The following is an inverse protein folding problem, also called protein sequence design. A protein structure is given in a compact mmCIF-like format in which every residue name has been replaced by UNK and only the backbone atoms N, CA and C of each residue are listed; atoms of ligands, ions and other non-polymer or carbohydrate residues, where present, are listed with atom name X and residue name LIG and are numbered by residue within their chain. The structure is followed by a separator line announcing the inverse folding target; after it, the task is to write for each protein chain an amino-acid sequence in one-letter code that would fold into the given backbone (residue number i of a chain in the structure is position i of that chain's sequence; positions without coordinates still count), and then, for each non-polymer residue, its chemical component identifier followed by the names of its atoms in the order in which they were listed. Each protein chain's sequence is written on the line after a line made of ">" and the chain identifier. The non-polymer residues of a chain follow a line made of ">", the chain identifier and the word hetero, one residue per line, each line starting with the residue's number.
data_IF_901052860200
#
_entry.id   IF_901052860200
#
_cell.length_a   1.000
_cell.length_b   1.000
_cell.length_c   1.000
_cell.angle_alpha   90.00
_cell.angle_beta   90.00
_cell.angle_gamma   90.00
#
_symmetry.space_group_name_H-M   'P 1'
#
loop_
_entity.id
_entity.type
_entity.pdbx_description
1 polymer ?
#
# COMPACT_ATOMS: atom_id res chain seq x y z
N UNK A 1 -29.41 -14.00 -42.23
CA UNK A 1 -27.94 -13.07 -41.35
C UNK A 1 -28.45 -12.68 -39.80
N UNK A 2 -29.75 -12.96 -39.34
CA UNK A 2 -30.42 -12.49 -38.30
C UNK A 2 -29.71 -13.87 -37.61
N UNK A 3 -30.03 -15.08 -37.56
CA UNK A 3 -29.79 -16.62 -36.92
C UNK A 3 -27.93 -16.01 -36.65
N UNK A 4 -27.02 -15.63 -37.66
CA UNK A 4 -25.97 -15.70 -37.74
C UNK A 4 -25.38 -14.69 -36.49
N UNK A 5 -25.69 -14.00 -36.27
CA UNK A 5 -25.75 -12.18 -35.14
C UNK A 5 -26.54 -13.03 -33.85
N UNK A 6 -27.61 -13.60 -33.84
CA UNK A 6 -27.88 -14.18 -32.47
C UNK A 6 -26.78 -15.20 -32.04
N UNK A 7 -26.84 -15.98 -32.75
CA UNK A 7 -25.61 -17.01 -32.51
C UNK A 7 -23.93 -16.58 -31.75
N UNK A 8 -23.56 -15.40 -32.31
CA UNK A 8 -22.33 -14.48 -32.39
C UNK A 8 -22.71 -13.70 -30.72
N UNK A 9 -24.05 -13.20 -30.85
CA UNK A 9 -24.34 -12.49 -29.77
C UNK A 9 -24.16 -13.44 -28.55
N UNK A 10 -24.82 -14.59 -28.28
CA UNK A 10 -25.21 -15.36 -27.11
C UNK A 10 -23.52 -15.91 -26.84
N UNK A 11 -22.84 -16.61 -28.07
CA UNK A 11 -21.47 -16.59 -27.70
C UNK A 11 -20.44 -15.77 -27.10
N UNK A 12 -20.31 -14.65 -27.85
CA UNK A 12 -20.06 -13.81 -26.79
C UNK A 12 -20.30 -13.32 -25.13
N UNK A 13 -21.49 -13.66 -25.12
CA UNK A 13 -21.76 -13.26 -23.68
C UNK A 13 -21.38 -14.81 -22.82
N UNK A 14 -21.31 -16.02 -23.33
CA UNK A 14 -20.80 -17.11 -22.79
C UNK A 14 -19.11 -16.72 -22.37
N UNK A 15 -18.58 -16.05 -23.25
CA UNK A 15 -16.95 -15.73 -22.90
C UNK A 15 -16.88 -14.95 -21.61
N UNK A 16 -17.90 -13.82 -21.93
CA UNK A 16 -17.91 -12.50 -20.67
C UNK A 16 -18.00 -13.37 -19.53
N UNK A 17 -19.49 -14.15 -19.60
CA UNK A 17 -19.64 -15.05 -18.48
C UNK A 17 -18.69 -15.88 -17.64
N UNK A 18 -17.65 -16.45 -18.41
CA UNK A 18 -16.97 -17.26 -17.75
C UNK A 18 -15.70 -16.58 -17.50
N UNK A 19 -15.43 -15.20 -17.98
CA UNK A 19 -14.61 -14.20 -17.65
C UNK A 19 -14.66 -13.85 -16.10
N UNK A 20 -16.01 -13.25 -16.22
CA UNK A 20 -15.96 -12.97 -14.99
C UNK A 20 -16.13 -13.85 -14.06
N UNK A 21 -16.33 -15.23 -13.97
CA UNK A 21 -16.56 -16.71 -13.08
C UNK A 21 -15.22 -16.57 -12.74
N UNK A 22 -14.17 -15.89 -13.68
CA UNK A 22 -12.79 -16.16 -13.45
C UNK A 22 -11.82 -14.73 -12.77
N UNK A 23 -12.96 -13.67 -12.02
CA UNK A 23 -12.52 -13.05 -11.47
C UNK A 23 -11.88 -11.94 -12.63
N UNK A 24 -11.64 -12.04 -13.83
CA UNK A 24 -11.60 -10.85 -14.66
C UNK A 24 -12.93 -9.73 -15.18
N UNK A 25 -12.70 -8.94 -15.75
CA UNK A 25 -13.43 -7.59 -16.32
C UNK A 25 -14.71 -8.44 -17.40
N UNK A 26 -15.62 -9.03 -17.08
CA UNK A 26 -16.18 -9.38 -17.89
C UNK A 26 -17.12 -8.81 -19.18
N UNK A 27 -17.21 -7.43 -18.97
CA UNK A 27 -17.34 -6.28 -19.66
C UNK A 27 -16.27 -6.58 -20.74
N UNK A 28 -15.00 -6.55 -20.01
CA UNK A 28 -13.94 -6.40 -21.07
C UNK A 28 -14.08 -7.09 -22.22
N UNK A 29 -13.90 -8.61 -21.47
CA UNK A 29 -14.01 -9.46 -22.61
C UNK A 29 -15.45 -9.49 -23.81
N UNK A 30 -16.34 -9.38 -22.74
CA UNK A 30 -17.71 -9.05 -23.86
C UNK A 30 -16.80 -8.08 -25.21
N UNK A 31 -16.37 -7.05 -25.25
CA UNK A 31 -16.13 -6.09 -25.99
C UNK A 31 -15.03 -6.53 -26.94
N UNK A 32 -14.13 -7.48 -26.74
CA UNK A 32 -12.86 -8.12 -27.33
C UNK A 32 -14.00 -9.32 -27.85
N UNK A 33 -14.68 -9.90 -27.62
CA UNK A 33 -14.84 -10.99 -28.53
C UNK A 33 -16.13 -10.68 -29.16
N UNK A 34 -16.70 -9.42 -29.65
CA UNK A 34 -17.59 -8.72 -30.21
C UNK A 34 -16.64 -8.71 -31.36
N UNK A 35 -15.57 -7.87 -31.13
CA UNK A 35 -14.51 -6.67 -32.11
C UNK A 35 -13.81 -8.14 -32.56
N UNK A 36 -12.67 -8.92 -32.20
CA UNK A 36 -12.04 -9.77 -32.66
C UNK A 36 -12.36 -11.17 -32.95
N UNK A 37 -13.57 -11.55 -33.04
CA UNK A 37 -14.31 -12.77 -33.32
C UNK A 37 -14.15 -13.75 -31.64
N UNK A 38 -15.15 -14.13 -31.35
CA UNK A 38 -15.63 -15.22 -30.26
C UNK A 38 -13.83 -16.54 -29.96
N UNK A 39 -13.70 -16.97 -31.50
CA UNK A 39 -12.97 -18.15 -30.61
C UNK A 39 -11.51 -17.61 -30.56
N UNK A 40 -11.24 -16.44 -31.05
CA UNK A 40 -9.77 -15.86 -30.78
C UNK A 40 -9.77 -14.97 -29.29
N UNK A 41 -10.95 -14.89 -28.71
CA UNK A 41 -11.13 -14.34 -27.77
C UNK A 41 -11.23 -15.30 -26.39
N UNK A 42 -11.76 -16.66 -26.70
CA UNK A 42 -11.61 -17.59 -26.02
C UNK A 42 -10.06 -18.38 -25.91
N UNK A 43 -9.55 -18.34 -27.12
CA UNK A 43 -7.68 -18.60 -26.61
C UNK A 43 -7.15 -17.16 -26.12
N UNK A 44 -7.27 -16.58 -25.99
CA UNK A 44 -6.51 -15.79 -25.54
C UNK A 44 -6.89 -15.49 -24.31
N UNK A 45 -8.51 -15.47 -23.64
CA UNK A 45 -9.24 -15.76 -22.31
C UNK A 45 -8.31 -17.75 -21.64
N UNK A 46 -7.64 -18.16 -22.46
CA UNK A 46 -6.80 -19.53 -22.07
C UNK A 46 -5.40 -19.31 -21.81
N UNK A 47 -4.76 -18.78 -22.78
CA UNK A 47 -3.61 -18.44 -22.99
C UNK A 47 -2.93 -17.61 -21.83
N UNK A 48 -4.12 -15.92 -21.17
CA UNK A 48 -3.34 -15.16 -20.65
C UNK A 48 -3.79 -16.24 -19.08
N UNK A 49 -2.30 -16.02 -18.18
CA UNK A 49 -2.50 -16.70 -17.24
C UNK A 49 -3.28 -15.66 -15.99
N UNK A 50 -3.57 -15.83 -15.17
CA UNK A 50 -4.27 -15.65 -14.10
C UNK A 50 -4.13 -14.47 -13.67
N UNK A 51 -4.06 -13.03 -13.94
CA UNK A 51 -3.05 -11.63 -13.46
C UNK A 51 -4.55 -12.28 -12.00
N UNK A 52 -3.70 -12.01 -10.80
CA UNK A 52 -4.34 -11.98 -9.50
C UNK A 52 -4.85 -11.07 -9.53
N UNK A 53 -6.27 -11.28 -8.62
CA UNK A 53 -7.45 -9.79 -8.46
C UNK A 53 -6.34 -8.61 -7.95
N UNK A 54 -7.01 -7.49 -9.16
CA UNK A 54 -6.55 -6.33 -8.88
C UNK A 54 -6.61 -6.17 -7.16
N UNK A 55 -5.63 -5.87 -6.32
CA UNK A 55 -5.06 -5.81 -5.16
C UNK A 55 -6.02 -4.27 -5.10
N UNK A 56 -7.40 -3.96 -5.17
CA UNK A 56 -7.96 -2.46 -5.39
C UNK A 56 -8.48 -2.71 -3.77
N UNK A 57 -8.43 -3.52 -2.76
CA UNK A 57 -9.01 -2.69 -1.94
C UNK A 57 -7.77 -2.75 -0.54
N UNK A 58 -6.56 -2.90 -0.80
CA UNK A 58 -5.43 -3.09 0.34
C UNK A 58 -4.56 -1.83 0.02
N UNK A 59 -4.61 -1.33 -0.94
CA UNK A 59 -3.93 0.06 -1.51
C UNK A 59 -4.22 1.63 -0.95
N UNK A 60 -5.39 1.54 -0.57
CA UNK A 60 -6.37 2.62 -0.38
C UNK A 60 -5.16 3.70 0.96
N UNK A 61 -4.09 2.86 1.85
CA UNK A 61 -3.54 3.67 2.50
C UNK A 61 -2.01 3.74 2.38
N UNK A 62 -1.79 3.08 1.13
CA UNK A 62 -0.17 3.33 0.55
C UNK A 62 -0.14 5.28 0.41
N UNK A 63 0.11 5.69 0.81
CA UNK A 63 0.46 7.31 0.92
C UNK A 63 1.99 6.93 -0.22
N UNK A 64 1.67 7.70 -1.26
CA UNK A 64 3.06 8.01 -1.72
C UNK A 64 3.75 8.75 -1.35
N UNK A 65 5.27 8.56 -1.73
CA UNK A 65 6.46 9.07 -1.01
C UNK A 65 7.29 9.84 -2.36
N UNK A 66 7.00 11.60 -2.18
CA UNK A 66 7.66 11.98 -2.94
C UNK A 66 9.00 12.33 -3.48
N UNK A 67 9.62 12.25 -4.45
CA UNK A 67 11.01 11.77 -4.71
C UNK A 67 12.28 13.21 -4.38
N UNK A 68 13.02 13.23 -3.56
CA UNK A 68 14.03 14.48 -3.00
C UNK A 68 14.37 14.79 -4.74
N UNK A 69 15.21 13.75 -5.67
CA UNK A 69 16.34 14.36 -6.62
C UNK A 69 15.31 14.27 -7.62
N UNK A 70 14.06 14.00 -8.06
CA UNK A 70 13.22 14.79 -9.32
C UNK A 70 11.49 15.01 -9.18
N UNK A 71 11.38 15.04 -7.54
CA UNK A 71 9.94 15.61 -7.40
C UNK A 71 8.55 14.63 -7.75
N UNK A 72 8.98 13.59 -8.61
CA UNK A 72 7.82 12.37 -9.20
C UNK A 72 7.34 11.76 -7.46
N UNK A 73 6.58 10.95 -7.99
CA UNK A 73 5.87 10.39 -6.78
C UNK A 73 6.22 8.89 -7.30
N UNK A 74 6.63 8.70 -5.85
CA UNK A 74 7.57 7.27 -5.87
C UNK A 74 6.31 5.96 -4.55
N UNK A 75 6.11 4.82 -5.10
CA UNK A 75 5.78 3.89 -3.98
C UNK A 75 6.06 4.00 -2.69
N UNK A 76 5.63 4.33 -1.60
CA UNK A 76 6.50 3.92 -0.05
C UNK A 76 7.28 2.81 -0.16
N UNK A 77 7.18 1.75 -0.61
CA UNK A 77 8.44 0.74 -1.16
C UNK A 77 9.17 0.78 -1.62
N UNK A 78 9.15 1.50 -2.94
CA UNK A 78 10.12 1.75 -3.24
C UNK A 78 11.57 2.16 -3.12
N UNK A 79 12.60 1.39 -2.90
CA UNK A 79 14.02 1.83 -3.03
C UNK A 79 14.72 2.41 -3.61
N UNK A 80 14.15 2.62 -5.05
CA UNK A 80 15.05 3.14 -6.22
C UNK A 80 13.65 4.07 -7.24
N UNK A 81 14.15 5.31 -6.76
CA UNK A 81 13.13 5.82 -8.25
C UNK A 81 13.09 5.38 -9.42
N UNK A 82 12.44 5.59 -10.01
CA UNK A 82 12.06 4.86 -11.42
C UNK A 82 12.67 5.58 -12.45
N UNK A 83 12.61 6.86 -12.32
CA UNK A 83 13.05 8.34 -13.12
C UNK A 83 14.29 8.62 -12.92
N UNK A 84 14.48 8.95 -11.96
CA UNK A 84 16.03 8.97 -11.51
C UNK A 84 17.01 8.47 -10.92
N UNK A 85 16.33 7.11 -10.90
CA UNK A 85 17.40 6.23 -10.10
C UNK A 85 17.95 6.66 -9.01
N UNK A 86 17.55 7.43 -8.05
CA UNK A 86 18.10 8.18 -7.01
C UNK A 86 17.77 6.86 -5.89
N UNK A 87 18.33 6.68 -4.90
CA UNK A 87 18.32 5.77 -3.64
C UNK A 87 17.05 6.49 -2.59
N UNK A 88 15.76 5.93 -2.07
CA UNK A 88 15.43 6.51 -1.25
C UNK A 88 16.09 5.72 0.12
N UNK A 89 16.98 6.39 1.13
CA UNK A 89 17.40 5.90 2.21
C UNK A 89 16.67 5.96 3.15
N UNK A 90 16.33 5.25 3.46
CA UNK A 90 14.88 4.28 4.45
C UNK A 90 15.36 4.54 5.90
N UNK A 91 14.53 5.74 6.78
CA UNK A 91 15.27 6.03 7.59
C UNK A 91 14.34 4.69 8.82
N UNK A 92 15.00 3.83 9.58
CA UNK A 92 14.27 2.97 10.40
C UNK A 92 13.97 3.36 11.23
N UNK A 93 11.97 3.33 11.17
CA UNK A 93 10.81 3.62 11.80
C UNK A 93 10.72 2.96 13.27
N UNK A 94 11.58 2.12 13.46
CA UNK A 94 11.73 2.07 15.34
C UNK A 94 12.99 2.76 16.13
N UNK A 95 12.69 3.90 16.66
CA UNK A 95 14.08 4.07 17.52
C UNK A 95 14.33 2.86 18.18
N UNK A 96 15.92 2.76 17.95
CA UNK A 96 16.59 1.29 18.44
C UNK A 96 16.16 1.40 20.34
N UNK A 97 15.50 -0.33 20.12
CA UNK A 97 14.96 -0.14 21.89
C UNK A 97 15.97 0.26 22.91
N UNK A 98 16.93 0.41 22.59
CA UNK A 98 17.96 1.08 23.53
C UNK A 98 18.16 2.63 23.99
N UNK A 99 17.41 3.58 22.82
CA UNK A 99 16.68 4.95 23.50
C UNK A 99 15.56 4.53 24.60
N UNK A 100 14.45 3.92 24.49
CA UNK A 100 13.54 3.28 24.97
C UNK A 100 14.08 3.26 26.35
N UNK A 101 14.78 2.64 26.60
CA UNK A 101 15.50 1.77 28.17
C UNK A 101 16.31 2.94 28.80
N UNK A 102 16.66 4.18 27.91
CA UNK A 102 17.12 5.42 28.98
C UNK A 102 16.32 5.94 29.20
N UNK A 103 15.25 6.48 28.91
CA UNK A 103 13.51 7.31 29.16
C UNK A 103 13.01 6.99 29.69
N UNK A 104 12.97 5.43 30.59
CA UNK A 104 11.90 4.43 30.99
C UNK A 104 12.44 4.87 33.04
N UNK A 105 12.23 6.69 32.76
CA UNK A 105 12.63 7.23 34.65
C UNK A 105 11.19 6.72 35.69
N UNK A 106 11.31 5.56 35.85
CA UNK A 106 10.38 4.79 37.12
C UNK A 106 11.44 5.24 37.95
N UNK A 107 12.27 5.66 38.32
CA UNK A 107 13.22 6.47 39.42
C UNK A 107 13.01 7.40 40.00
N UNK A 108 12.31 8.10 41.19
CA UNK A 108 11.84 8.99 42.07
C UNK A 108 13.21 9.50 41.69
N UNK A 109 13.58 10.71 41.36
CA UNK A 109 14.28 11.52 41.90
C UNK A 109 14.55 13.21 42.54
N UNK A 110 15.47 12.70 43.47
CA UNK A 110 16.39 13.90 44.61
C UNK A 110 16.50 15.06 43.82
N UNK A 111 15.48 16.18 44.18
CA UNK A 111 15.90 17.18 43.31
C UNK A 111 17.51 18.01 44.43
N UNK A 112 18.36 18.42 43.46
CA UNK A 112 19.70 18.40 43.95
C UNK A 112 19.76 19.64 44.47
N UNK A 113 18.95 20.63 44.63
CA UNK A 113 18.74 21.87 45.45
C UNK A 113 18.24 21.37 46.34
N UNK A 114 17.22 21.21 46.85
CA UNK A 114 16.08 20.91 48.22
C UNK A 114 16.09 19.37 48.82
N UNK A 115 16.85 18.69 47.93
CA UNK A 115 16.54 17.19 48.82
C UNK A 115 15.34 16.19 48.60
N UNK A 116 14.00 17.20 47.80
CA UNK A 116 13.20 16.60 47.85
C UNK A 116 12.82 15.59 46.59
N UNK A 117 12.28 14.45 47.42
CA UNK A 117 12.06 13.12 46.36
C UNK A 117 11.01 13.64 46.01
N UNK A 118 10.72 14.15 43.97
CA UNK A 118 9.66 13.79 43.34
C UNK A 118 9.05 12.77 42.49
N UNK A 119 7.77 12.85 42.09
CA UNK A 119 7.06 11.87 41.52
C UNK A 119 7.31 11.13 40.32
N UNK A 120 7.52 10.30 39.59
CA UNK A 120 8.17 9.87 38.61
C UNK A 120 7.21 10.69 37.09
N UNK A 121 8.00 11.60 36.57
CA UNK A 121 6.97 12.36 35.72
C UNK A 121 7.03 14.26 35.58
N UNK A 122 7.23 14.14 36.96
CA UNK A 122 7.60 15.62 37.74
C UNK A 122 8.55 16.26 37.01
N UNK A 123 8.64 17.53 36.09
CA UNK A 123 9.70 18.47 35.49
C UNK A 123 9.90 19.48 36.22
N UNK A 124 9.39 19.63 36.94
CA UNK A 124 9.64 20.86 38.17
C UNK A 124 9.20 20.66 39.34
N UNK A 125 10.32 21.16 40.03
CA UNK A 125 10.08 20.20 41.64
C UNK A 125 9.72 21.90 42.33
N UNK A 126 8.78 21.48 43.56
CA UNK A 126 8.19 22.45 44.17
C UNK A 126 9.18 23.88 44.38
N UNK A 127 10.38 23.43 44.77
CA UNK A 127 10.85 24.62 44.70
C UNK A 127 11.37 25.74 43.37
N UNK A 128 10.88 25.35 42.68
CA UNK A 128 10.70 26.08 41.16
C UNK A 128 11.95 25.77 40.26
N UNK A 129 12.84 24.56 40.55
CA UNK A 129 13.87 24.09 39.74
C UNK A 129 13.13 23.40 38.93
N UNK A 130 13.67 22.92 37.80
CA UNK A 130 13.62 22.09 36.59
C UNK A 130 14.56 20.81 37.00
N UNK A 131 14.25 20.01 36.60
CA UNK A 131 14.47 18.91 36.99
C UNK A 131 14.71 17.57 35.69
N UNK A 132 15.16 17.80 34.68
CA UNK A 132 15.30 17.37 33.61
C UNK A 132 16.11 16.49 33.30
#
# INVERSE_FOLDING_TARGET
>A
MVYVLLIYVVGAGLVAAVAAMLGRSGLAWFVIALGVSFILALVFLLVLPLREPPRRLAAAEARDKICLGCGEAARRDARICRSCRGEFREFPSAPPQAWLSSHSGTIARECPQCGLINEPGTVICECGRYIG
#
